data_IF_193335742035
#
_entry.id   IF_193335742035
#
_cell.length_a   1.000
_cell.length_b   1.000
_cell.length_c   1.000
_cell.angle_alpha   90.00
_cell.angle_beta   90.00
_cell.angle_gamma   90.00
#
_symmetry.space_group_name_H-M   'P 1'
#
loop_
_entity.id
_entity.type
_entity.pdbx_description
1 polymer ?
#
# COMPACT_ATOMS: atom_id res chain seq x y z
N UNK A 1 -56.38 -10.31 32.58
CA UNK A 1 -56.17 -9.61 31.56
C UNK A 1 -55.57 -8.40 31.84
N UNK A 2 -54.74 -7.91 30.65
CA UNK A 2 -53.76 -6.84 31.17
C UNK A 2 -52.87 -6.46 32.01
N UNK A 3 -51.46 -7.26 31.62
CA UNK A 3 -50.01 -6.20 32.41
C UNK A 3 -49.39 -5.90 31.52
N UNK A 4 -49.91 -4.12 31.67
CA UNK A 4 -49.24 -3.76 30.53
C UNK A 4 -47.51 -3.46 30.74
N UNK A 5 -46.41 -3.98 29.76
CA UNK A 5 -45.30 -4.13 29.84
C UNK A 5 -44.48 -2.87 29.24
N UNK A 6 -44.04 -2.08 30.11
CA UNK A 6 -43.28 -1.05 30.49
C UNK A 6 -41.82 -1.58 28.70
N UNK A 7 -42.40 -1.11 27.53
CA UNK A 7 -40.84 -1.54 27.12
C UNK A 7 -39.56 -0.26 27.56
N UNK A 8 -38.39 -0.69 27.83
CA UNK A 8 -37.18 0.17 27.89
C UNK A 8 -36.48 -0.18 26.72
N UNK A 9 -36.96 0.92 25.91
CA UNK A 9 -35.99 1.13 24.70
C UNK A 9 -34.52 1.63 25.10
N UNK A 10 -33.75 0.75 25.03
CA UNK A 10 -32.28 1.59 25.68
C UNK A 10 -31.61 1.77 23.99
N UNK A 11 -32.01 3.08 23.73
CA UNK A 11 -31.02 3.80 22.52
C UNK A 11 -29.53 3.78 22.36
N UNK A 12 -29.15 2.38 22.16
CA UNK A 12 -27.56 2.29 22.19
C UNK A 12 -27.23 3.49 20.61
N UNK A 13 -26.97 4.56 20.78
CA UNK A 13 -26.35 5.19 19.78
C UNK A 13 -24.54 4.99 19.64
N UNK A 14 -24.73 3.31 19.13
CA UNK A 14 -23.14 3.35 18.36
C UNK A 14 -22.72 4.65 17.67
N UNK A 15 -21.76 4.94 18.47
CA UNK A 15 -20.85 6.05 17.82
C UNK A 15 -20.03 5.62 16.70
N UNK A 16 -20.52 6.41 15.80
CA UNK A 16 -19.89 6.16 14.69
C UNK A 16 -18.43 7.39 14.68
N UNK A 17 -17.77 6.74 14.74
CA UNK A 17 -16.42 7.12 14.88
C UNK A 17 -15.70 7.34 13.69
N UNK A 18 -16.49 8.70 12.75
CA UNK A 18 -15.45 9.17 11.93
C UNK A 18 -13.95 9.49 12.43
N UNK A 19 -13.20 8.78 11.67
CA UNK A 19 -12.19 8.95 11.91
C UNK A 19 -11.26 9.66 10.52
N UNK A 20 -12.01 11.24 10.69
CA UNK A 20 -11.63 11.90 9.75
C UNK A 20 -9.39 11.84 9.56
N UNK A 21 -9.39 11.48 8.85
CA UNK A 21 -7.58 11.37 8.82
C UNK A 21 -7.26 12.24 9.14
N UNK A 22 -6.99 13.42 10.36
CA UNK A 22 -5.75 14.01 10.31
C UNK A 22 -4.65 14.09 9.41
N UNK A 23 -4.69 14.62 8.42
CA UNK A 23 -3.46 14.98 7.34
C UNK A 23 -2.03 15.22 8.55
N UNK A 24 -1.16 14.16 9.18
CA UNK A 24 -0.04 14.14 9.94
C UNK A 24 0.38 15.08 9.59
N UNK A 25 0.50 16.10 9.03
CA UNK A 25 1.65 17.03 8.10
C UNK A 25 3.41 17.17 9.35
N UNK A 26 3.67 16.37 9.80
CA UNK A 26 4.63 16.47 10.21
C UNK A 26 5.84 14.87 10.34
N UNK A 27 7.06 15.56 9.57
CA UNK A 27 8.44 15.72 10.38
C UNK A 27 9.02 15.56 8.84
N UNK A 28 10.51 16.69 8.95
CA UNK A 28 11.59 16.57 8.14
C UNK A 28 12.28 15.59 8.36
N UNK A 29 12.46 14.42 7.44
CA UNK A 29 12.97 12.64 7.30
C UNK A 29 12.63 12.36 5.80
N UNK A 30 13.30 12.63 4.85
CA UNK A 30 13.45 11.86 4.04
C UNK A 30 12.46 11.03 3.08
N UNK A 31 11.20 11.70 3.91
CA UNK A 31 9.89 10.50 3.09
C UNK A 31 9.11 11.61 2.67
N UNK A 32 8.86 13.05 2.45
CA UNK A 32 7.86 13.72 1.96
C UNK A 32 8.08 13.72 0.53
N UNK A 33 7.94 12.59 -0.33
CA UNK A 33 7.35 12.34 -1.16
C UNK A 33 6.41 13.79 -1.87
N UNK A 34 6.56 14.86 -2.65
CA UNK A 34 6.45 16.49 -2.51
C UNK A 34 4.99 15.95 -3.27
N UNK A 35 4.06 14.73 -3.23
CA UNK A 35 2.99 14.83 -3.97
C UNK A 35 1.71 15.60 -3.48
N UNK A 36 2.01 16.70 -1.67
CA UNK A 36 1.40 17.90 -1.38
C UNK A 36 2.59 18.86 -1.27
N UNK A 37 2.76 19.48 -1.81
CA UNK A 37 3.14 21.02 -1.16
C UNK A 37 2.18 21.90 -0.20
N UNK A 38 2.35 21.76 0.97
CA UNK A 38 1.27 22.64 1.84
C UNK A 38 1.11 24.07 1.51
N UNK A 39 -0.31 23.68 1.13
CA UNK A 39 -0.56 25.35 0.54
C UNK A 39 -0.78 26.31 1.73
N UNK A 40 -0.57 27.42 1.29
CA UNK A 40 -0.07 28.98 1.93
C UNK A 40 -1.05 28.88 3.60
N UNK A 41 -2.59 27.78 3.79
CA UNK A 41 -3.24 27.83 4.53
C UNK A 41 -2.51 27.20 5.86
N UNK A 42 -2.27 25.66 5.40
CA UNK A 42 -1.45 24.94 6.18
C UNK A 42 -0.16 25.62 6.87
N UNK A 43 0.30 26.00 6.32
CA UNK A 43 1.83 26.78 6.52
C UNK A 43 1.56 27.85 7.68
N UNK A 44 -0.13 28.94 7.77
CA UNK A 44 -0.25 29.53 8.61
C UNK A 44 -0.50 28.98 9.99
N UNK A 45 -1.68 27.67 9.29
CA UNK A 45 -1.56 26.64 10.81
C UNK A 45 -0.22 26.12 11.34
N UNK A 46 0.46 25.36 10.75
CA UNK A 46 1.77 25.56 11.60
C UNK A 46 2.22 26.52 12.77
N UNK A 47 2.46 28.00 11.72
CA UNK A 47 3.03 28.70 12.30
C UNK A 47 1.95 29.51 13.69
N UNK A 48 0.36 29.29 13.87
CA UNK A 48 -0.25 29.94 14.65
C UNK A 48 -0.52 29.11 15.79
N UNK A 49 -0.13 27.57 16.25
CA UNK A 49 -0.51 26.69 16.82
C UNK A 49 0.66 25.99 17.59
N UNK A 50 2.16 26.03 17.22
CA UNK A 50 2.90 25.53 17.68
C UNK A 50 3.97 26.45 18.53
N UNK A 51 3.37 26.81 19.79
CA UNK A 51 4.19 27.56 20.91
C UNK A 51 3.97 26.24 22.03
N UNK A 52 5.31 25.38 22.12
CA UNK A 52 5.43 25.17 23.51
C UNK A 52 4.53 23.45 23.86
N UNK A 53 4.39 22.84 22.98
CA UNK A 53 4.23 21.22 23.85
C UNK A 53 5.63 20.40 23.12
N UNK A 54 5.91 19.45 24.35
CA UNK A 54 6.84 18.46 23.78
C UNK A 54 6.36 17.31 23.48
N UNK A 55 6.64 16.61 21.91
CA UNK A 55 6.08 15.62 21.74
C UNK A 55 5.85 14.47 22.70
N UNK A 56 4.57 14.38 23.41
CA UNK A 56 4.29 13.00 24.27
C UNK A 56 4.48 11.80 22.97
N UNK A 57 5.38 10.35 23.16
CA UNK A 57 4.12 9.50 22.45
C UNK A 57 3.58 8.93 23.00
N UNK A 58 2.12 9.10 22.59
CA UNK A 58 1.06 8.34 22.83
C UNK A 58 1.35 7.46 22.14
N UNK A 59 1.13 6.23 22.32
CA UNK A 59 1.22 4.51 22.20
C UNK A 59 2.56 4.28 21.35
N UNK A 60 3.20 2.59 21.83
CA UNK A 60 4.07 2.39 21.04
C UNK A 60 3.80 2.32 19.86
N UNK A 61 4.71 2.21 18.98
CA UNK A 61 4.28 1.93 17.22
C UNK A 61 4.14 0.88 16.75
N UNK A 62 3.15 0.40 16.24
CA UNK A 62 3.25 -1.08 15.66
C UNK A 62 4.49 -0.94 15.27
N UNK A 63 4.61 -2.63 15.42
CA UNK A 63 6.09 -3.46 14.23
C UNK A 63 5.52 -2.67 12.74
N UNK A 64 6.92 -2.31 12.37
CA UNK A 64 6.32 -1.59 11.01
C UNK A 64 6.94 -3.39 10.32
N UNK A 65 5.96 -3.70 9.82
CA UNK A 65 6.03 -5.20 9.31
C UNK A 65 6.15 -4.56 7.37
N UNK A 66 7.47 -5.49 6.94
CA UNK A 66 7.98 -5.00 5.86
C UNK A 66 8.15 -6.12 5.55
N UNK A 67 7.38 -7.33 4.59
CA UNK A 67 7.84 -8.41 4.06
C UNK A 67 8.71 -8.31 2.77
N UNK A 68 10.74 -8.63 2.83
CA UNK A 68 11.21 -9.02 1.97
C UNK A 68 11.40 -9.96 1.64
N UNK A 69 10.81 -11.30 1.87
CA UNK A 69 10.78 -12.57 1.83
C UNK A 69 9.16 -13.15 1.31
N UNK A 70 9.31 -14.12 0.55
CA UNK A 70 7.94 -15.19 0.80
C UNK A 70 8.13 -16.13 1.62
N UNK A 71 7.17 -16.12 2.68
CA UNK A 71 6.52 -16.62 4.43
C UNK A 71 4.97 -17.43 3.43
N UNK A 72 4.88 -18.13 4.07
CA UNK A 72 3.47 -18.57 4.47
C UNK A 72 2.48 -18.11 4.97
N UNK A 73 2.63 -16.77 5.80
CA UNK A 73 1.81 -15.79 6.36
C UNK A 73 2.04 -14.72 4.92
N UNK A 74 2.91 -14.33 4.34
CA UNK A 74 2.77 -13.49 3.23
C UNK A 74 1.80 -14.00 2.56
N UNK A 75 1.92 -15.22 1.87
CA UNK A 75 0.92 -16.16 1.19
C UNK A 75 -0.31 -16.29 1.83
N UNK A 76 -0.86 -16.32 2.86
CA UNK A 76 -2.05 -16.32 3.34
C UNK A 76 -2.35 -14.84 3.42
N UNK A 77 -1.57 -14.06 3.57
CA UNK A 77 -2.15 -12.45 3.65
C UNK A 77 -2.66 -11.64 2.58
N UNK A 78 -1.94 -12.29 1.28
CA UNK A 78 -2.26 -11.70 0.43
C UNK A 78 -3.68 -12.39 -0.39
N UNK A 79 -3.95 -14.12 -0.18
CA UNK A 79 -5.09 -14.58 -0.64
C UNK A 79 -5.98 -13.75 0.37
N UNK A 80 -5.75 -13.36 1.33
CA UNK A 80 -7.21 -13.01 1.85
C UNK A 80 -7.59 -11.23 2.16
N UNK A 81 -6.22 -10.68 1.28
CA UNK A 81 -6.62 -9.10 1.42
C UNK A 81 -6.09 -8.57 0.20
N UNK A 82 -5.61 -8.88 -0.66
CA UNK A 82 -4.97 -8.34 -2.06
C UNK A 82 -6.05 -8.08 -2.91
N UNK A 83 -7.10 -8.60 -2.96
CA UNK A 83 -8.17 -8.05 -4.08
C UNK A 83 -8.87 -7.04 -3.35
N UNK A 84 -9.07 -6.86 -2.22
CA UNK A 84 -9.97 -6.00 -1.46
C UNK A 84 -9.21 -4.55 -1.25
N UNK A 85 -8.26 -4.87 -1.38
CA UNK A 85 -7.31 -3.72 -0.58
C UNK A 85 -6.66 -3.21 -2.49
N UNK A 86 -6.46 -3.53 -3.13
CA UNK A 86 -6.23 -3.48 -4.70
C UNK A 86 -7.79 -2.65 -5.58
N UNK A 87 -8.65 -3.46 -5.11
CA UNK A 87 -9.97 -2.81 -5.46
C UNK A 87 -10.36 -1.67 -4.49
N UNK A 88 -9.75 -1.28 -3.49
CA UNK A 88 -10.14 0.02 -2.69
C UNK A 88 -9.17 1.43 -2.70
N UNK A 89 -7.93 0.57 -2.23
CA UNK A 89 -7.10 1.54 -2.07
C UNK A 89 -6.14 2.03 -3.51
N UNK A 90 -6.34 3.12 -4.08
CA UNK A 90 -5.09 3.60 -5.29
C UNK A 90 -3.85 3.80 -4.72
N UNK A 91 -3.16 3.40 -5.26
CA UNK A 91 -1.58 4.23 -5.63
C UNK A 91 -0.58 3.33 -4.59
N UNK A 92 -1.26 1.78 -4.48
CA UNK A 92 -0.86 0.34 -3.69
C UNK A 92 0.05 -0.47 -4.21
N UNK A 93 0.08 -0.53 -5.51
CA UNK A 93 0.53 -1.63 -6.18
C UNK A 93 1.46 -1.68 -7.48
N UNK A 94 2.55 -1.73 -7.18
CA UNK A 94 3.96 -1.65 -8.22
C UNK A 94 4.46 -2.76 -8.40
N UNK A 95 5.26 -2.62 -9.42
CA UNK A 95 6.42 -3.65 -10.04
C UNK A 95 7.91 -3.17 -10.02
N UNK A 96 9.06 -3.51 -9.02
CA UNK A 96 10.19 -2.86 -9.60
C UNK A 96 11.19 -3.90 -9.95
N UNK A 97 11.80 -3.32 -11.38
CA UNK A 97 12.66 -4.24 -11.88
C UNK A 97 14.26 -3.73 -11.36
N UNK A 98 15.11 -4.32 -10.96
CA UNK A 98 16.34 -3.66 -10.57
C UNK A 98 17.36 -4.30 -12.24
N UNK A 99 17.91 -2.86 -12.49
CA UNK A 99 18.64 -2.58 -13.29
C UNK A 99 19.77 -2.76 -13.15
N UNK A 100 20.50 -2.49 -11.94
CA UNK A 100 21.96 -2.69 -11.48
C UNK A 100 22.47 -2.34 -10.21
N UNK A 101 23.30 -2.84 -9.27
CA UNK A 101 23.65 -2.55 -8.23
C UNK A 101 24.83 -1.13 -8.11
N UNK A 102 24.23 -0.47 -7.04
CA UNK A 102 25.09 0.94 -6.77
C UNK A 102 25.53 0.40 -5.52
N UNK A 103 26.95 2.09 -5.18
CA UNK A 103 27.34 1.95 -3.52
C UNK A 103 26.63 2.01 -2.58
N UNK A 104 26.92 1.54 -1.78
CA UNK A 104 25.62 1.65 0.01
C UNK A 104 24.28 0.89 -0.17
N UNK A 105 24.61 -0.51 -1.16
CA UNK A 105 23.03 -1.08 -1.01
C UNK A 105 21.98 -0.72 -1.72
N UNK A 106 22.05 0.38 -2.50
CA UNK A 106 21.44 0.87 -3.50
C UNK A 106 21.61 0.25 -4.88
N UNK A 107 20.36 0.42 -5.43
CA UNK A 107 19.91 -0.14 -6.66
C UNK A 107 19.21 0.85 -7.43
N UNK A 108 19.78 0.60 -9.22
CA UNK A 108 19.04 1.21 -10.38
C UNK A 108 17.80 0.53 -10.50
N UNK A 109 16.81 1.38 -10.59
CA UNK A 109 15.66 0.69 -10.56
C UNK A 109 14.48 1.39 -11.85
N UNK A 110 13.95 0.39 -12.03
CA UNK A 110 12.93 1.06 -12.82
C UNK A 110 11.46 0.79 -12.45
N UNK A 111 10.40 1.41 -12.13
CA UNK A 111 9.14 1.06 -11.37
C UNK A 111 8.12 1.42 -12.33
N UNK A 112 7.55 0.62 -12.36
CA UNK A 112 6.70 0.15 -13.14
C UNK A 112 4.89 0.71 -12.34
N UNK A 113 4.51 1.42 -12.01
CA UNK A 113 2.85 1.68 -11.50
C UNK A 113 1.93 0.59 -12.51
N UNK A 114 1.05 -0.01 -11.57
CA UNK A 114 0.09 -0.66 -12.31
C UNK A 114 -1.31 0.44 -11.99
N UNK A 115 -1.66 1.16 -13.33
CA UNK A 115 -3.22 1.93 -13.28
C UNK A 115 -4.41 1.19 -13.93
N UNK A 116 -5.01 1.38 -13.53
CA UNK A 116 -6.38 0.79 -13.86
C UNK A 116 -6.63 0.39 -15.73
N UNK A 117 -6.02 1.04 -16.40
CA UNK A 117 -6.04 1.25 -17.69
C UNK A 117 -4.61 0.93 -18.73
N UNK A 118 -3.83 0.90 -17.26
CA UNK A 118 -2.37 1.33 -18.39
C UNK A 118 -1.06 1.15 -17.01
N UNK A 119 0.37 1.25 -17.54
CA UNK A 119 1.15 1.37 -16.54
C UNK A 119 1.73 2.74 -17.01
N UNK A 120 3.02 3.12 -15.58
CA UNK A 120 3.54 4.28 -15.52
C UNK A 120 4.87 3.82 -15.58
N UNK A 121 5.83 4.26 -15.82
CA UNK A 121 7.25 3.50 -15.88
C UNK A 121 7.99 4.66 -15.73
N UNK A 122 8.76 4.94 -14.72
CA UNK A 122 10.21 5.57 -14.47
C UNK A 122 11.15 5.05 -14.02
N UNK A 123 12.41 5.26 -14.45
CA UNK A 123 13.74 4.96 -13.73
C UNK A 123 13.66 5.72 -12.08
N UNK A 124 14.01 5.03 -11.10
CA UNK A 124 14.71 5.20 -9.70
C UNK A 124 15.75 5.30 -9.06
N UNK A 125 16.04 5.61 -7.96
CA UNK A 125 16.87 4.75 -7.36
C UNK A 125 16.68 3.91 -5.91
N UNK A 126 16.59 2.84 -5.44
CA UNK A 126 15.80 1.97 -4.73
C UNK A 126 16.99 1.99 -3.42
N UNK A 127 16.55 2.86 -2.46
CA UNK A 127 17.14 1.94 -1.11
C UNK A 127 15.84 1.67 0.24
N UNK A 128 16.62 1.07 0.85
CA UNK A 128 16.06 0.78 2.15
C UNK A 128 17.15 0.47 3.53
N UNK A 129 15.81 -0.09 3.99
CA UNK A 129 16.67 -0.83 5.87
C UNK A 129 17.66 -1.41 5.40
N UNK A 130 18.47 -1.25 6.46
CA UNK A 130 20.00 -2.09 6.65
C UNK A 130 19.82 -3.49 6.73
N UNK A 131 18.54 -4.29 7.04
CA UNK A 131 18.35 -5.56 6.77
C UNK A 131 17.56 -6.12 5.48
N UNK A 132 17.12 -4.81 4.49
CA UNK A 132 16.62 -5.76 3.32
C UNK A 132 18.16 -6.61 2.41
N UNK A 133 17.64 -7.94 1.77
CA UNK A 133 18.23 -8.71 1.26
C UNK A 133 18.74 -8.05 -0.11
N UNK A 134 19.94 -8.83 -0.07
CA UNK A 134 20.82 -8.55 -1.48
C UNK A 134 19.84 -8.73 -2.70
N UNK A 135 19.29 -7.55 -3.78
CA UNK A 135 18.70 -7.64 -4.55
C UNK A 135 19.38 -8.29 -5.97
N UNK A 136 18.44 -8.96 -6.69
CA UNK A 136 19.11 -9.52 -7.83
C UNK A 136 19.04 -8.86 -8.77
N UNK A 137 20.28 -8.56 -10.12
CA UNK A 137 19.97 -7.64 -11.09
C UNK A 137 18.80 -8.64 -12.42
N UNK A 138 18.77 -7.39 -12.80
CA UNK A 138 17.75 -8.29 -13.62
C UNK A 138 16.28 -8.94 -13.33
N UNK A 139 15.56 -8.43 -11.98
CA UNK A 139 14.90 -9.42 -11.51
C UNK A 139 13.62 -8.37 -11.10
N UNK A 140 12.55 -8.71 -11.03
CA UNK A 140 11.17 -7.94 -10.75
C UNK A 140 10.85 -8.41 -9.51
N UNK A 141 10.30 -7.38 -8.75
CA UNK A 141 9.98 -7.29 -7.20
C UNK A 141 8.76 -6.25 -7.44
N UNK A 142 7.49 -7.31 -6.75
CA UNK A 142 5.86 -7.18 -6.12
C UNK A 142 6.22 -5.77 -5.00
N UNK A 143 6.23 -4.56 -5.16
CA UNK A 143 5.99 -4.01 -4.40
C UNK A 143 4.23 -3.61 -3.95
N UNK A 144 4.10 -4.06 -2.82
CA UNK A 144 2.26 -4.27 -2.87
C UNK A 144 2.24 -3.57 -1.38
N UNK A 145 1.39 -2.68 -1.25
CA UNK A 145 1.00 -2.47 0.19
C UNK A 145 -0.22 -2.68 0.31
N UNK A 146 -1.29 -2.61 1.88
CA UNK A 146 -2.17 -2.50 2.54
C UNK A 146 -2.92 -1.47 2.09
N UNK A 147 -2.02 -0.67 2.55
CA UNK A 147 -2.70 1.00 2.20
C UNK A 147 -1.48 1.85 1.44
N UNK A 148 -2.36 3.00 0.82
CA UNK A 148 -1.39 3.78 -0.28
C UNK A 148 0.00 3.60 0.48
N UNK A 149 0.62 3.77 -1.14
CA UNK A 149 2.30 3.64 -0.92
C UNK A 149 2.30 5.44 -1.14
N UNK A 150 3.85 5.76 -0.40
CA UNK A 150 4.20 7.04 -0.59
C UNK A 150 5.37 6.74 -1.33
N UNK A 151 4.90 6.80 -2.82
CA UNK A 151 5.47 7.01 -4.07
C UNK A 151 4.80 7.55 -5.07
N UNK A 152 5.51 8.67 -5.11
CA UNK A 152 5.10 10.01 -6.57
C UNK A 152 5.27 9.89 -8.03
N UNK A 153 4.85 10.00 -8.59
CA UNK A 153 5.23 9.09 -10.43
C UNK A 153 6.43 9.96 -10.42
N UNK A 154 7.47 9.39 -11.39
CA UNK A 154 8.59 10.47 -11.70
C UNK A 154 9.70 10.68 -10.12
N UNK A 155 9.21 9.83 -9.63
CA UNK A 155 10.53 9.84 -8.39
C UNK A 155 11.81 9.28 -8.37
N UNK A 156 12.55 10.44 -8.77
CA UNK A 156 14.12 10.09 -8.22
C UNK A 156 14.39 8.83 -7.43
N UNK A 157 13.60 8.46 -6.29
CA UNK A 157 14.30 8.17 -5.02
C UNK A 157 12.89 7.41 -4.74
N UNK A 158 13.01 5.68 -4.56
CA UNK A 158 12.27 5.02 -4.23
C UNK A 158 12.69 4.32 -2.74
N UNK A 159 12.21 5.03 -1.68
CA UNK A 159 12.81 4.91 -0.22
C UNK A 159 11.77 3.66 0.40
N UNK A 160 12.58 2.41 0.80
CA UNK A 160 11.41 1.01 1.14
C UNK A 160 11.35 1.87 2.96
N UNK A 161 12.68 2.72 3.39
CA UNK A 161 12.14 3.28 4.76
C UNK A 161 11.04 3.90 4.87
N UNK A 162 10.33 4.19 4.10
CA UNK A 162 8.96 5.32 3.84
C UNK A 162 7.66 4.64 3.66
N UNK A 163 7.80 3.03 3.59
CA UNK A 163 6.64 2.50 3.60
C UNK A 163 6.02 2.50 4.28
N UNK A 164 4.30 2.07 4.51
CA UNK A 164 3.52 1.87 5.71
C UNK A 164 4.06 0.26 6.31
N UNK A 165 3.45 0.19 7.67
CA UNK A 165 3.14 -1.07 7.69
C UNK A 165 2.59 -1.85 6.76
N UNK A 166 2.27 -3.39 6.98
CA UNK A 166 1.69 -4.07 6.26
C UNK A 166 2.03 -4.34 4.38
N UNK A 167 3.47 -3.82 4.37
CA UNK A 167 4.34 -3.79 2.76
C UNK A 167 4.66 -4.99 2.24
N UNK A 168 4.52 -5.45 1.46
CA UNK A 168 5.68 -6.74 0.86
C UNK A 168 6.22 -5.95 -0.61
N UNK A 169 7.69 -5.77 -0.48
CA UNK A 169 8.69 -5.93 -1.35
C UNK A 169 9.25 -7.27 -1.62
N UNK A 170 9.11 -8.24 -2.41
CA UNK A 170 9.23 -9.38 -2.66
C UNK A 170 9.49 -10.13 -4.26
N UNK A 171 10.19 -10.96 -4.73
CA UNK A 171 10.37 -11.05 -5.61
C UNK A 171 9.37 -11.47 -6.35
N UNK A 172 8.56 -11.20 -7.01
CA UNK A 172 7.33 -11.23 -8.25
C UNK A 172 7.33 -12.80 -8.47
N UNK A 173 8.22 -13.56 -9.12
CA UNK A 173 8.18 -14.44 -9.40
C UNK A 173 7.85 -15.83 -8.39
N UNK A 174 7.55 -15.46 -7.16
CA UNK A 174 7.91 -16.23 -5.93
C UNK A 174 6.41 -16.02 -5.27
N UNK A 175 5.77 -14.90 -5.82
CA UNK A 175 3.75 -14.84 -5.28
C UNK A 175 3.15 -14.87 -6.85
N UNK A 176 4.19 -15.34 -7.56
CA UNK A 176 3.22 -15.31 -9.42
C UNK A 176 2.02 -16.22 -9.00
N UNK A 177 1.85 -17.65 -8.44
CA UNK A 177 0.90 -18.24 -8.28
C UNK A 177 -0.27 -18.26 -7.54
N UNK A 178 0.24 -17.46 -5.99
CA UNK A 178 -0.51 -16.38 -5.21
C UNK A 178 -1.16 -15.36 -5.81
N UNK A 179 -0.92 -14.49 -6.69
CA UNK A 179 -1.45 -13.45 -6.99
C UNK A 179 -2.55 -13.98 -8.20
N UNK A 180 -2.17 -15.34 -8.98
CA UNK A 180 -3.18 -15.81 -9.92
C UNK A 180 -4.34 -16.74 -9.27
N UNK A 181 -3.78 -16.78 -7.91
CA UNK A 181 -5.03 -17.44 -7.45
C UNK A 181 -6.40 -16.38 -7.16
N UNK A 182 -5.25 -15.32 -5.90
CA UNK A 182 -5.93 -13.93 -5.68
C UNK A 182 -7.47 -13.00 -6.92
N UNK A 183 -6.42 -13.35 -7.89
CA UNK A 183 -7.17 -13.25 -9.31
C UNK A 183 -8.25 -13.90 -10.06
N UNK A 184 -8.12 -15.12 -9.53
CA UNK A 184 -8.85 -16.02 -10.52
C UNK A 184 -10.00 -16.39 -9.16
N UNK A 185 -9.89 -16.33 -7.81
CA UNK A 185 -11.14 -16.05 -6.82
C UNK A 185 -11.41 -15.00 -6.87
N UNK A 186 -11.39 -13.90 -7.38
CA UNK A 186 -12.00 -12.17 -7.60
C UNK A 186 -13.21 -12.27 -8.58
N UNK A 187 -12.38 -13.02 -9.69
CA UNK A 187 -12.98 -13.18 -11.09
C UNK A 187 -14.50 -14.12 -10.85
N UNK A 188 -14.38 -15.06 -10.27
CA UNK A 188 -15.50 -15.84 -9.68
C UNK A 188 -16.49 -15.54 -8.80
N UNK A 189 -16.00 -14.76 -7.86
CA UNK A 189 -17.20 -14.39 -6.74
C UNK A 189 -18.04 -12.82 -7.30
N UNK A 190 -16.83 -12.09 -8.90
CA UNK A 190 -17.96 -11.11 -9.72
C UNK A 190 -18.79 -11.67 -10.27
N UNK A 191 -18.51 -13.50 -10.77
CA UNK A 191 -19.01 -14.15 -12.04
C UNK A 191 -20.80 -14.33 -11.14
N UNK A 192 -20.67 -14.55 -10.12
CA UNK A 192 -21.24 -15.70 -8.92
C UNK A 192 -22.48 -14.59 -8.59
N UNK A 193 -21.99 -13.57 -8.69
CA UNK A 193 -23.05 -12.18 -8.22
C UNK A 193 -22.79 -12.10 -6.28
N UNK A 194 -22.05 -13.10 -5.71
CA UNK A 194 -21.78 -13.04 -4.83
C UNK A 194 -20.77 -11.86 -3.99
N UNK A 195 -20.29 -11.21 -5.14
CA UNK A 195 -19.08 -10.37 -4.51
C UNK A 195 -19.02 -9.26 -3.62
N UNK A 196 -18.32 -9.08 -2.31
CA UNK A 196 -18.21 -8.04 -1.38
C UNK A 196 -17.87 -6.59 -2.03
N UNK A 197 -16.92 -6.93 -2.94
CA UNK A 197 -15.64 -5.91 -3.62
C UNK A 197 -17.07 -5.36 -4.84
N UNK A 198 -16.91 -4.10 -4.65
CA UNK A 198 -17.77 -2.99 -5.77
C UNK A 198 -16.40 -3.63 -7.16
N UNK A 199 -17.40 -3.34 -8.20
CA UNK A 199 -16.68 -3.42 -9.37
C UNK A 199 -15.92 -1.93 -9.73
N UNK A 200 -14.99 -1.75 -8.61
CA UNK A 200 -14.15 -0.74 -8.68
C UNK A 200 -13.13 -0.64 -10.20
N UNK A 201 -13.02 0.43 -10.70
CA UNK A 201 -12.11 0.42 -12.12
C UNK A 201 -10.82 0.20 -11.21
N UNK A 202 -10.69 0.61 -9.97
CA UNK A 202 -9.37 -0.05 -9.53
C UNK A 202 -8.89 -1.22 -9.51
N UNK A 203 -10.22 -2.27 -9.57
CA UNK A 203 -9.74 -3.79 -9.74
C UNK A 203 -9.11 -3.74 -10.97
N UNK A 204 -9.36 -3.17 -12.02
CA UNK A 204 -9.21 -3.64 -13.02
C UNK A 204 -6.63 -3.93 -12.90
N UNK A 205 -6.50 -3.56 -12.09
CA UNK A 205 -5.17 -3.37 -11.93
C UNK A 205 -4.71 -4.67 -11.31
N UNK A 206 -5.68 -5.89 -10.78
CA UNK A 206 -4.93 -6.73 -10.94
C UNK A 206 -5.31 -7.78 -11.90
N UNK A 207 -6.46 -7.61 -13.13
CA UNK A 207 -6.06 -8.15 -14.67
C UNK A 207 -4.78 -7.77 -14.92
N UNK A 208 -4.13 -6.36 -14.82
CA UNK A 208 -3.21 -6.17 -15.10
C UNK A 208 -2.04 -7.16 -15.24
N UNK A 209 -2.11 -6.90 -13.33
CA UNK A 209 -0.94 -7.20 -12.71
C UNK A 209 -0.47 -8.94 -13.44
N UNK A 210 -1.75 -9.25 -13.55
CA UNK A 210 -1.21 -10.87 -14.17
C UNK A 210 -1.46 -10.91 -15.53
N UNK A 211 -1.60 -10.22 -16.51
CA UNK A 211 -1.38 -10.02 -17.87
C UNK A 211 -0.11 -9.46 -17.99
N UNK A 212 0.60 -8.58 -16.87
CA UNK A 212 2.17 -8.90 -17.10
C UNK A 212 2.90 -9.61 -16.25
N UNK A 213 2.54 -10.12 -15.70
CA UNK A 213 3.02 -11.83 -15.22
C UNK A 213 3.27 -12.71 -16.35
N UNK A 214 2.02 -12.67 -16.75
CA UNK A 214 1.61 -13.94 -18.08
C UNK A 214 2.68 -13.43 -19.57
N UNK A 215 2.43 -12.65 -19.67
CA UNK A 215 3.34 -12.14 -20.78
C UNK A 215 5.27 -12.42 -20.99
N UNK A 216 5.50 -12.75 -20.01
CA UNK A 216 6.54 -12.93 -19.79
C UNK A 216 7.82 -11.45 -19.63
N UNK A 217 7.10 -10.34 -19.76
CA UNK A 217 7.48 -9.18 -19.65
C UNK A 217 8.43 -8.98 -17.98
N UNK A 218 8.33 -9.86 -17.46
CA UNK A 218 8.51 -10.04 -15.85
C UNK A 218 8.75 -11.01 -15.09
N UNK A 219 8.94 -12.14 -15.80
CA UNK A 219 9.32 -13.68 -15.17
C UNK A 219 10.40 -14.30 -15.85
#
# INVERSE_FOLDING_TARGET
>A
MLLIHQAFTVLLLSLITFESGLVNSYCSSGCNCGCNQPDVFETFLSNAFFQNQPCRPTTPPRPKILFFQVTDELNQWLLANMADSVCSTPNNLFVVRINSTLPYQRYNTQVIRIDSNDYKRWNSILSGPLNMPTLTRNQYYLLYGESELPICVNSTNLNLNCMPTLTAFVPLRNVSDTIEQVYDSWVNSTNDGTATTPDSILCSRLQQLVSLIRTGGVV
#
